data_IF_088694840618
#
_entry.id   IF_088694840618
#
_cell.length_a   1.000
_cell.length_b   1.000
_cell.length_c   1.000
_cell.angle_alpha   90.00
_cell.angle_beta   90.00
_cell.angle_gamma   90.00
#
_symmetry.space_group_name_H-M   'P 1'
#
loop_
_entity.id
_entity.type
_entity.pdbx_description
1 polymer ?
#
# COMPACT_ATOMS: atom_id res chain seq x y z
N UNK A 1 6.37 76.45 21.09
CA UNK A 1 7.38 77.10 21.95
C UNK A 1 8.56 75.79 21.53
N UNK A 2 9.73 75.94 21.28
CA UNK A 2 11.15 75.88 21.42
C UNK A 2 11.40 75.06 20.32
N UNK A 3 12.06 74.41 19.31
CA UNK A 3 13.31 74.98 18.94
C UNK A 3 14.28 73.91 19.84
N UNK A 4 15.37 73.25 19.05
CA UNK A 4 16.46 73.71 18.08
C UNK A 4 17.47 72.45 17.78
N UNK A 5 17.69 72.25 16.40
CA UNK A 5 18.97 72.11 16.08
C UNK A 5 19.97 70.97 16.14
N UNK A 6 19.95 70.61 14.61
CA UNK A 6 21.07 70.51 13.99
C UNK A 6 22.19 69.85 14.46
N UNK A 7 22.77 69.21 13.62
CA UNK A 7 24.27 69.18 13.35
C UNK A 7 24.47 68.28 12.07
N UNK A 8 24.96 67.98 11.32
CA UNK A 8 25.45 67.21 10.21
C UNK A 8 27.04 67.31 10.58
N UNK A 9 27.53 66.04 10.15
CA UNK A 9 28.83 65.88 10.39
C UNK A 9 28.56 63.76 9.37
N UNK A 10 29.34 64.41 8.39
CA UNK A 10 30.28 63.90 7.41
C UNK A 10 31.11 62.84 7.72
N UNK A 11 31.23 61.39 7.72
CA UNK A 11 32.35 60.39 6.83
C UNK A 11 32.28 59.33 6.97
N UNK A 12 32.81 59.13 5.41
CA UNK A 12 33.29 57.37 5.28
C UNK A 12 32.43 56.46 4.17
N UNK A 13 32.62 56.74 3.05
CA UNK A 13 32.18 55.79 2.43
C UNK A 13 33.34 54.17 2.67
N UNK A 14 32.75 53.64 3.04
CA UNK A 14 33.45 52.07 2.97
C UNK A 14 32.67 51.29 2.35
N UNK A 15 32.45 50.73 1.19
CA UNK A 15 31.37 49.78 0.86
C UNK A 15 32.46 48.06 1.03
N UNK A 16 30.96 47.74 1.51
CA UNK A 16 31.61 46.28 2.12
C UNK A 16 30.48 45.88 1.13
N UNK A 17 31.02 45.25 0.24
CA UNK A 17 30.18 43.93 -1.06
C UNK A 17 29.66 42.96 0.21
N UNK A 18 29.02 42.85 0.40
CA UNK A 18 28.23 41.57 1.22
C UNK A 18 27.98 40.47 -0.46
N UNK A 19 28.66 39.76 -0.40
CA UNK A 19 28.15 38.29 -0.84
C UNK A 19 27.21 38.08 -0.41
N UNK A 20 25.80 38.23 -0.65
CA UNK A 20 24.34 37.09 -0.24
C UNK A 20 24.57 35.62 -0.52
N UNK A 21 25.36 35.00 0.31
CA UNK A 21 24.77 33.59 -0.62
C UNK A 21 23.62 32.85 -0.17
N UNK A 22 23.04 33.30 -1.65
CA UNK A 22 21.27 32.64 -1.40
C UNK A 22 21.63 31.30 -1.67
N UNK A 23 22.30 30.63 -0.25
CA UNK A 23 21.85 29.12 0.04
C UNK A 23 20.23 28.79 -0.72
N UNK A 24 20.35 27.63 -1.81
CA UNK A 24 19.16 27.32 -2.48
C UNK A 24 18.60 26.55 -0.95
N UNK A 25 17.14 27.43 -0.91
CA UNK A 25 16.30 26.29 0.14
C UNK A 25 16.22 24.97 -0.19
N UNK A 26 16.62 24.30 0.12
CA UNK A 26 16.58 22.37 -0.15
C UNK A 26 15.12 22.41 0.01
N UNK A 27 14.35 22.50 -0.99
CA UNK A 27 12.90 21.97 -0.92
C UNK A 27 12.94 20.73 -0.58
N UNK A 28 12.82 20.48 0.87
CA UNK A 28 12.67 19.24 1.32
C UNK A 28 11.17 19.04 0.41
N UNK A 29 10.92 18.18 -0.30
CA UNK A 29 9.68 17.07 -0.80
C UNK A 29 9.34 16.28 0.67
N UNK A 30 8.04 16.91 0.73
CA UNK A 30 7.57 16.32 2.03
C UNK A 30 7.15 15.08 1.42
N UNK A 31 7.62 14.18 2.42
CA UNK A 31 7.78 12.68 2.49
C UNK A 31 6.74 12.71 1.63
N UNK A 32 6.49 11.14 0.54
CA UNK A 32 5.22 10.75 0.52
C UNK A 32 4.56 10.00 1.57
N UNK A 33 3.37 10.96 1.98
CA UNK A 33 3.11 9.83 2.84
C UNK A 33 2.44 8.49 2.45
N UNK A 34 2.73 7.44 3.16
CA UNK A 34 2.97 5.54 2.46
C UNK A 34 1.16 5.92 1.46
N UNK A 35 1.32 6.26 0.65
CA UNK A 35 -0.18 6.24 -0.11
C UNK A 35 -1.47 5.39 0.25
N UNK A 36 -2.13 5.39 1.52
CA UNK A 36 -3.06 4.44 1.03
C UNK A 36 -3.91 5.01 -0.21
N UNK A 37 -4.54 4.65 -0.92
CA UNK A 37 -5.16 5.09 -2.21
C UNK A 37 -6.50 5.85 -1.71
N UNK A 38 -6.82 7.23 -2.18
CA UNK A 38 -7.70 7.44 -2.00
C UNK A 38 -9.24 6.66 -1.93
N UNK A 39 -9.70 7.16 -0.72
CA UNK A 39 -10.70 6.17 -0.74
C UNK A 39 -11.82 6.02 -1.96
N UNK A 40 -12.28 4.81 -1.57
CA UNK A 40 -13.76 4.06 -2.65
C UNK A 40 -14.44 4.91 -3.02
N UNK A 41 -15.08 5.63 -1.57
CA UNK A 41 -16.06 6.71 -1.48
C UNK A 41 -15.97 8.12 -1.64
N UNK A 42 -14.25 8.49 -1.85
CA UNK A 42 -13.77 9.66 -2.45
C UNK A 42 -14.30 9.36 -4.23
N UNK A 43 -14.23 8.35 -4.83
CA UNK A 43 -13.86 8.31 -6.06
C UNK A 43 -15.34 8.06 -7.14
N UNK A 44 -16.38 8.22 -6.14
CA UNK A 44 -17.77 8.20 -6.41
C UNK A 44 -17.61 9.32 -8.11
N UNK A 45 -17.87 8.54 -9.17
CA UNK A 45 -18.12 9.31 -10.42
C UNK A 45 -20.00 9.94 -10.13
N UNK A 46 -20.59 10.86 -10.86
CA UNK A 46 -21.65 11.42 -11.20
C UNK A 46 -21.64 11.38 -12.43
N UNK A 47 -22.26 10.28 -13.16
CA UNK A 47 -23.27 9.95 -14.66
C UNK A 47 -24.45 10.44 -14.80
N UNK A 48 -24.39 11.31 -15.63
CA UNK A 48 -26.08 11.59 -16.26
C UNK A 48 -26.51 10.99 -17.66
N UNK A 49 -27.65 10.59 -17.37
CA UNK A 49 -27.75 9.38 -18.65
C UNK A 49 -28.56 9.94 -19.50
N UNK A 50 -27.99 9.83 -20.61
CA UNK A 50 -28.21 10.00 -21.72
C UNK A 50 -29.17 9.45 -22.86
N UNK A 51 -29.87 9.87 -23.66
CA UNK A 51 -30.63 9.19 -24.33
C UNK A 51 -29.95 7.52 -25.00
N UNK A 52 -31.33 7.00 -25.16
CA UNK A 52 -30.58 5.53 -24.96
C UNK A 52 -29.71 4.57 -24.33
N UNK A 53 -29.62 4.94 -23.38
CA UNK A 53 -28.66 4.65 -22.13
C UNK A 53 -29.38 3.61 -21.31
N UNK A 54 -29.01 2.45 -21.28
CA UNK A 54 -29.64 1.41 -20.46
C UNK A 54 -28.55 1.21 -18.66
N UNK A 55 -28.93 0.79 -17.85
CA UNK A 55 -28.23 0.07 -16.76
C UNK A 55 -27.04 -0.45 -17.11
N UNK A 56 -27.30 -1.56 -18.69
CA UNK A 56 -26.17 -2.51 -18.93
C UNK A 56 -25.46 -1.51 -19.37
N UNK A 57 -25.73 -0.69 -20.29
CA UNK A 57 -24.19 -0.06 -21.30
C UNK A 57 -23.86 0.95 -20.33
N UNK A 58 -24.29 2.07 -19.25
CA UNK A 58 -23.71 2.73 -18.36
C UNK A 58 -22.87 1.33 -17.07
N UNK A 59 -22.84 0.13 -16.94
CA UNK A 59 -21.98 -0.79 -16.58
C UNK A 59 -21.17 -1.09 -17.16
N UNK A 60 -21.39 -1.17 -18.28
CA UNK A 60 -19.86 -1.84 -19.19
C UNK A 60 -18.74 -0.66 -19.16
N UNK A 61 -19.60 0.48 -19.51
CA UNK A 61 -18.85 2.15 -19.92
C UNK A 61 -17.63 2.02 -18.57
N UNK A 62 -18.15 1.71 -17.36
CA UNK A 62 -17.41 2.22 -15.98
C UNK A 62 -17.21 0.28 -15.33
N UNK A 63 -17.43 -0.41 -15.88
CA UNK A 63 -16.60 -1.57 -15.73
C UNK A 63 -17.34 -2.73 -14.18
N UNK A 64 -18.69 -2.12 -13.92
CA UNK A 64 -19.29 -2.10 -12.85
C UNK A 64 -21.03 -3.40 -12.97
N UNK A 65 -21.25 -3.85 -12.85
CA UNK A 65 -22.46 -4.81 -13.12
C UNK A 65 -23.92 -3.69 -12.17
N UNK A 66 -25.18 -4.08 -13.15
CA UNK A 66 -26.47 -2.82 -12.89
C UNK A 66 -26.83 -3.14 -11.62
N UNK A 67 -26.15 -4.13 -11.20
CA UNK A 67 -27.19 -4.36 -9.98
C UNK A 67 -25.97 -3.49 -9.03
N UNK A 68 -25.13 -3.07 -8.97
CA UNK A 68 -24.31 -2.19 -8.21
C UNK A 68 -24.63 -0.85 -8.38
N UNK A 69 -24.92 0.02 -9.59
CA UNK A 69 -25.51 1.17 -10.20
C UNK A 69 -27.02 1.13 -9.16
N UNK A 70 -27.56 -0.25 -9.61
CA UNK A 70 -29.16 0.49 -8.58
C UNK A 70 -28.89 -0.30 -6.93
N UNK A 71 -28.11 -0.51 -6.38
CA UNK A 71 -27.95 -0.30 -5.01
C UNK A 71 -27.42 0.74 -4.56
N UNK A 72 -26.22 1.42 -5.42
CA UNK A 72 -26.04 3.23 -5.19
C UNK A 72 -27.08 4.16 -5.24
N UNK A 73 -27.89 3.85 -6.05
CA UNK A 73 -28.92 4.58 -6.04
C UNK A 73 -30.34 4.33 -6.05
N UNK A 74 -30.78 4.11 -4.76
CA UNK A 74 -32.07 3.63 -4.39
C UNK A 74 -33.39 4.36 -5.16
N UNK A 75 -33.24 5.07 -5.84
CA UNK A 75 -34.72 6.14 -6.84
C UNK A 75 -34.25 4.84 -7.86
N UNK A 76 -33.66 4.25 -8.29
CA UNK A 76 -34.02 3.41 -9.44
C UNK A 76 -34.25 1.86 -9.18
N UNK A 77 -34.40 1.62 -7.90
CA UNK A 77 -34.70 -0.06 -7.32
C UNK A 77 -35.58 -0.90 -8.54
N UNK A 78 -36.17 0.05 -9.08
CA UNK A 78 -37.19 -0.85 -10.41
C UNK A 78 -36.42 -1.18 -11.58
N UNK A 79 -34.72 -0.82 -11.45
CA UNK A 79 -33.96 -0.93 -12.85
C UNK A 79 -34.12 -0.12 -14.13
N UNK A 80 -35.40 1.00 -13.54
CA UNK A 80 -35.13 1.80 -15.12
C UNK A 80 -34.69 3.26 -14.59
N UNK A 81 -33.91 3.44 -16.04
CA UNK A 81 -33.18 4.72 -16.08
C UNK A 81 -34.24 5.64 -16.72
N UNK A 82 -33.97 7.84 -16.19
CA UNK A 82 -34.77 8.04 -17.19
C UNK A 82 -33.50 9.17 -17.84
N UNK A 83 -33.72 9.69 -19.10
CA UNK A 83 -32.97 10.89 -19.51
C UNK A 83 -32.41 11.77 -19.00
N UNK A 84 -31.20 12.08 -18.52
CA UNK A 84 -30.94 13.56 -17.91
C UNK A 84 -30.95 12.92 -16.05
N UNK A 85 -31.27 11.95 -15.34
CA UNK A 85 -30.82 11.71 -14.38
C UNK A 85 -29.79 11.18 -13.75
N UNK A 86 -29.24 12.20 -13.03
CA UNK A 86 -27.65 11.81 -12.48
C UNK A 86 -27.79 10.31 -11.74
N UNK A 87 -27.07 9.31 -11.52
CA UNK A 87 -26.51 8.39 -10.97
C UNK A 87 -25.16 8.22 -10.57
N UNK A 88 -24.59 8.04 -9.35
CA UNK A 88 -23.54 7.38 -8.24
C UNK A 88 -23.06 6.39 -8.67
N UNK A 89 -21.49 6.40 -9.51
CA UNK A 89 -21.36 4.93 -10.15
C UNK A 89 -20.13 5.48 -8.61
N UNK A 90 -19.78 3.75 -8.66
CA UNK A 90 -18.78 3.43 -7.43
C UNK A 90 -17.71 3.15 -9.00
N UNK A 91 -16.31 3.10 -7.81
CA UNK A 91 -15.10 2.67 -8.82
C UNK A 91 -14.98 1.38 -8.94
N UNK A 92 -15.92 0.18 -8.27
CA UNK A 92 -15.89 -1.16 -8.48
C UNK A 92 -16.75 -1.14 -7.92
N UNK A 93 -17.27 -2.89 -8.53
CA UNK A 93 -18.69 -3.28 -7.77
C UNK A 93 -18.47 -3.65 -6.32
N UNK A 94 -19.81 -3.51 -5.56
CA UNK A 94 -19.55 -3.73 -4.24
C UNK A 94 -20.95 -2.61 -3.54
N UNK A 95 -21.27 -2.59 -2.15
CA UNK A 95 -22.38 -1.93 -1.44
C UNK A 95 -21.18 -1.17 -0.49
N UNK A 96 -22.14 -0.13 0.08
CA UNK A 96 -21.92 0.68 1.22
C UNK A 96 -22.37 -0.06 2.08
N UNK A 97 -21.66 0.25 3.48
CA UNK A 97 -22.23 -0.47 4.42
C UNK A 97 -21.86 0.26 5.78
N UNK A 98 -22.48 0.79 6.66
CA UNK A 98 -22.06 1.78 8.02
C UNK A 98 -22.07 0.92 8.76
N UNK A 99 -20.56 1.26 9.23
CA UNK A 99 -20.29 0.92 10.24
C UNK A 99 -20.69 0.88 11.85
N UNK A 100 -21.03 0.32 12.37
CA UNK A 100 -21.88 0.73 13.76
C UNK A 100 -20.82 0.19 15.00
N UNK A 101 -21.00 1.48 15.94
CA UNK A 101 -19.62 1.95 16.88
C UNK A 101 -18.92 0.33 17.61
N UNK A 102 -17.74 0.59 17.20
CA UNK A 102 -16.88 -0.41 17.83
C UNK A 102 -17.12 -1.85 16.74
N UNK A 103 -17.52 -2.08 15.59
CA UNK A 103 -17.04 -2.95 14.73
C UNK A 103 -15.77 -2.23 14.19
N UNK A 104 -15.05 -3.55 14.02
CA UNK A 104 -13.78 -3.75 13.58
C UNK A 104 -14.11 -3.59 12.07
N UNK A 105 -12.63 -3.28 10.87
CA UNK A 105 -12.52 -3.93 9.64
C UNK A 105 -12.62 -5.16 9.38
N UNK A 106 -11.98 -6.33 10.66
CA UNK A 106 -12.21 -7.39 10.26
C UNK A 106 -13.37 -7.95 11.04
N UNK A 107 -14.09 -7.62 11.52
CA UNK A 107 -15.35 -7.86 11.35
C UNK A 107 -16.55 -7.87 10.36
N UNK A 108 -16.30 -6.50 9.66
CA UNK A 108 -16.82 -6.27 8.09
C UNK A 108 -16.20 -7.36 7.22
N UNK A 109 -14.91 -7.41 7.59
CA UNK A 109 -14.29 -8.33 6.41
C UNK A 109 -14.89 -9.44 6.50
N UNK A 110 -14.66 -10.25 7.50
CA UNK A 110 -15.40 -11.56 7.87
C UNK A 110 -17.07 -11.82 7.62
N UNK A 111 -17.81 -11.05 7.64
CA UNK A 111 -19.30 -10.61 7.45
C UNK A 111 -19.52 -10.86 6.13
N UNK A 112 -18.62 -10.08 5.34
CA UNK A 112 -18.91 -10.05 3.92
C UNK A 112 -18.02 -10.63 3.08
N UNK A 113 -17.09 -12.15 3.69
CA UNK A 113 -16.24 -13.00 3.41
C UNK A 113 -15.24 -11.92 2.11
N UNK A 114 -14.27 -11.24 2.59
CA UNK A 114 -13.39 -10.59 2.18
C UNK A 114 -12.16 -10.31 2.84
N UNK A 115 -10.86 -10.36 2.51
CA UNK A 115 -9.74 -9.91 3.13
C UNK A 115 -9.92 -8.50 4.06
N UNK A 116 -9.36 -8.70 4.95
CA UNK A 116 -9.16 -7.55 5.97
C UNK A 116 -8.54 -6.26 5.37
N UNK A 117 -7.44 -6.77 4.61
CA UNK A 117 -6.48 -5.64 4.57
C UNK A 117 -6.84 -5.35 3.01
N UNK A 118 -7.73 -5.88 2.37
CA UNK A 118 -8.46 -5.67 0.91
C UNK A 118 -9.81 -4.32 1.60
N UNK A 119 -10.10 -4.77 2.38
CA UNK A 119 -11.21 -4.02 2.94
C UNK A 119 -10.92 -2.26 3.31
N UNK A 120 -9.59 -2.60 3.95
CA UNK A 120 -8.63 -1.55 4.86
C UNK A 120 -8.03 -0.57 3.44
N UNK A 121 -7.75 -1.00 2.95
CA UNK A 121 -6.69 -0.79 1.59
C UNK A 121 -7.88 0.11 0.81
N UNK A 122 -8.74 -0.47 0.32
CA UNK A 122 -10.06 0.47 -0.54
C UNK A 122 -11.08 1.42 -0.15
N UNK A 123 -10.73 1.45 1.44
CA UNK A 123 -11.02 2.68 2.53
C UNK A 123 -10.30 3.50 2.82
N UNK A 124 -9.11 3.83 1.93
CA UNK A 124 -8.47 4.49 2.17
C UNK A 124 -7.22 4.67 3.80
N UNK A 125 -6.92 3.41 3.95
CA UNK A 125 -6.46 3.17 5.43
C UNK A 125 -6.95 3.85 6.72
N UNK A 126 -8.00 4.24 6.56
CA UNK A 126 -9.10 4.78 7.85
C UNK A 126 -9.28 3.96 9.03
N UNK A 127 -8.70 4.16 10.25
CA UNK A 127 -8.43 3.20 11.03
C UNK A 127 -10.22 3.33 11.78
N UNK A 128 -10.90 3.96 11.89
CA UNK A 128 -12.43 4.12 12.34
C UNK A 128 -13.57 4.88 11.73
N UNK A 129 -13.33 4.46 10.12
CA UNK A 129 -14.44 4.78 9.55
C UNK A 129 -15.83 4.44 9.91
N UNK A 130 -16.74 5.44 9.94
CA UNK A 130 -18.38 5.33 10.06
C UNK A 130 -19.08 4.48 9.09
N UNK A 131 -18.38 4.60 7.74
CA UNK A 131 -18.83 4.01 6.80
C UNK A 131 -17.60 3.73 5.73
N UNK A 132 -17.75 2.59 4.82
CA UNK A 132 -16.99 1.32 4.10
C UNK A 132 -17.81 1.35 2.71
N UNK A 133 -16.85 1.60 1.93
CA UNK A 133 -17.36 0.90 0.78
C UNK A 133 -16.66 -0.73 0.76
N UNK A 134 -17.39 -1.60 0.67
CA UNK A 134 -16.80 -3.18 0.66
C UNK A 134 -17.18 -3.92 -0.78
N UNK A 135 -16.10 -3.61 -1.91
CA UNK A 135 -16.20 -4.58 -2.72
C UNK A 135 -16.77 -5.68 -2.91
N UNK A 136 -17.30 -6.12 -3.96
CA UNK A 136 -17.66 -7.10 -4.83
C UNK A 136 -16.27 -8.14 -5.38
N UNK A 137 -15.40 -8.81 -4.59
CA UNK A 137 -14.55 -10.39 -5.44
C UNK A 137 -15.49 -10.35 -6.49
N UNK A 138 -15.78 -10.14 -7.61
CA UNK A 138 -15.94 -11.49 -8.63
C UNK A 138 -14.68 -12.48 -8.20
N UNK A 139 -15.06 -13.91 -7.68
CA UNK A 139 -14.33 -15.05 -7.98
C UNK A 139 -13.83 -15.23 -9.16
N UNK A 140 -12.63 -15.16 -9.83
CA UNK A 140 -12.32 -15.10 -11.11
C UNK A 140 -12.82 -16.56 -11.13
N UNK A 141 -13.81 -16.90 -12.23
CA UNK A 141 -14.45 -18.53 -13.05
C UNK A 141 -13.65 -18.58 -13.84
N UNK A 142 -12.00 -18.29 -13.59
CA UNK A 142 -10.79 -18.85 -15.02
C UNK A 142 -9.81 -19.69 -13.93
N UNK A 143 -9.91 -20.65 -13.17
CA UNK A 143 -9.47 -22.03 -13.10
C UNK A 143 -9.53 -22.84 -13.69
N UNK A 144 -9.85 -22.48 -14.63
CA UNK A 144 -10.05 -23.88 -16.10
C UNK A 144 -9.10 -23.24 -17.32
N UNK A 145 -7.91 -22.58 -17.27
CA UNK A 145 -7.03 -22.78 -17.91
C UNK A 145 -6.39 -23.79 -18.07
N UNK A 146 -7.05 -24.90 -18.87
CA UNK A 146 -5.94 -25.88 -19.59
C UNK A 146 -4.43 -25.64 -19.71
N UNK A 147 -3.73 -26.46 -18.51
CA UNK A 147 -2.11 -26.10 -18.92
C UNK A 147 -1.37 -26.57 -20.31
N UNK A 148 -2.11 -26.02 -21.18
CA UNK A 148 -1.57 -25.98 -22.50
C UNK A 148 -1.63 -24.24 -22.79
N UNK A 149 -2.38 -23.63 -22.36
CA UNK A 149 -2.46 -22.07 -22.31
C UNK A 149 -1.26 -21.55 -21.39
N UNK A 150 -1.22 -21.77 -20.44
CA UNK A 150 -0.09 -21.64 -19.12
C UNK A 150 1.46 -21.80 -19.91
N UNK A 151 2.01 -22.67 -20.54
CA UNK A 151 3.01 -22.75 -21.27
C UNK A 151 3.58 -21.83 -22.35
N UNK A 152 1.82 -21.35 -22.73
CA UNK A 152 2.65 -20.16 -23.98
C UNK A 152 2.72 -18.81 -23.20
N UNK A 153 2.14 -18.31 -22.17
CA UNK A 153 2.61 -16.70 -21.74
C UNK A 153 3.54 -17.43 -21.06
N UNK A 154 4.31 -17.82 -20.25
CA UNK A 154 5.88 -18.20 -19.58
C UNK A 154 6.73 -18.10 -20.37
N UNK A 155 6.89 -17.57 -21.31
CA UNK A 155 7.91 -17.59 -22.39
C UNK A 155 8.23 -15.52 -22.37
N UNK A 156 7.44 -14.73 -21.85
CA UNK A 156 7.90 -13.13 -21.67
C UNK A 156 8.85 -13.15 -20.41
N UNK A 157 9.65 -13.02 -20.19
CA UNK A 157 10.52 -12.44 -18.88
C UNK A 157 9.83 -12.14 -17.76
N UNK A 158 8.84 -12.65 -17.21
CA UNK A 158 8.56 -12.47 -15.72
C UNK A 158 10.08 -12.56 -14.66
N UNK A 159 10.53 -11.00 -14.11
CA UNK A 159 11.47 -10.99 -13.24
C UNK A 159 11.26 -12.27 -11.93
N UNK A 160 10.97 -12.94 -12.43
CA UNK A 160 11.03 -14.23 -10.92
C UNK A 160 11.61 -13.59 -9.47
N UNK A 161 11.00 -13.04 -8.89
CA UNK A 161 11.48 -12.48 -7.33
C UNK A 161 11.62 -13.82 -6.85
N UNK A 162 13.24 -14.19 -7.09
CA UNK A 162 13.99 -15.43 -6.16
C UNK A 162 14.97 -15.20 -5.06
N UNK A 163 15.13 -13.85 -4.82
CA UNK A 163 15.73 -13.22 -3.56
C UNK A 163 15.32 -14.30 -2.45
N UNK A 164 16.23 -13.86 -1.30
CA UNK A 164 15.25 -13.78 -0.13
C UNK A 164 15.77 -12.68 1.00
N UNK A 165 14.69 -11.88 1.60
CA UNK A 165 15.46 -10.75 2.12
C UNK A 165 16.18 -11.12 3.53
N UNK A 166 16.95 -12.35 3.62
CA UNK A 166 17.66 -12.39 4.64
C UNK A 166 19.20 -13.09 4.36
N UNK A 167 20.57 -13.09 4.64
CA UNK A 167 21.77 -13.81 4.64
C UNK A 167 21.25 -15.44 4.23
N UNK A 168 20.70 -15.78 4.96
CA UNK A 168 20.64 -17.58 5.23
C UNK A 168 19.21 -17.58 5.07
N UNK A 169 18.46 -18.67 4.85
CA UNK A 169 17.64 -19.05 5.20
C UNK A 169 16.59 -19.81 6.66
N UNK A 170 15.93 -18.79 7.09
CA UNK A 170 15.46 -18.37 8.31
C UNK A 170 14.06 -19.65 8.57
N UNK A 171 13.85 -19.87 9.79
CA UNK A 171 12.08 -20.16 10.04
C UNK A 171 11.22 -19.00 9.68
N UNK A 172 10.01 -19.39 9.53
CA UNK A 172 9.32 -18.17 9.20
C UNK A 172 8.14 -19.21 11.19
N UNK A 173 8.30 -17.83 11.96
CA UNK A 173 7.88 -17.63 13.15
C UNK A 173 6.90 -17.45 13.13
N UNK A 174 6.22 -16.69 11.95
CA UNK A 174 4.94 -16.48 12.28
C UNK A 174 4.57 -16.19 10.78
N UNK A 175 3.87 -16.76 10.23
CA UNK A 175 2.83 -17.21 8.57
C UNK A 175 1.85 -16.51 8.30
N UNK A 176 1.57 -16.19 7.05
CA UNK A 176 0.61 -14.77 6.30
C UNK A 176 -0.57 -16.06 6.46
N UNK A 177 -1.44 -15.01 6.52
CA UNK A 177 -3.22 -15.20 6.75
C UNK A 177 -3.84 -14.79 7.71
N UNK A 178 -4.88 -15.72 8.10
CA UNK A 178 -5.66 -15.72 9.32
C UNK A 178 -5.13 -16.31 10.29
N UNK A 179 -4.43 -15.57 11.23
CA UNK A 179 -3.59 -15.90 12.92
C UNK A 179 -4.59 -15.39 14.09
N UNK A 180 -4.08 -16.20 15.16
CA UNK A 180 -4.56 -16.13 15.96
C UNK A 180 -3.19 -15.37 16.72
N UNK A 181 -3.93 -14.02 17.51
CA UNK A 181 -2.42 -13.23 17.83
C UNK A 181 -2.13 -14.10 19.48
N UNK A 182 -0.54 -14.32 19.46
CA UNK A 182 -0.35 -14.90 20.75
C UNK A 182 -0.38 -14.44 21.93
N UNK A 183 -0.57 -13.14 22.01
CA UNK A 183 -0.50 -12.48 23.05
C UNK A 183 -1.97 -11.73 23.86
N UNK A 184 -3.18 -11.80 22.96
CA UNK A 184 -4.01 -11.22 23.39
C UNK A 184 -5.66 -12.35 22.76
N UNK A 185 -5.29 -13.76 22.16
CA UNK A 185 -6.39 -14.33 21.25
C UNK A 185 -7.07 -13.48 20.06
N UNK A 186 -7.09 -12.95 19.65
CA UNK A 186 -7.82 -12.05 18.72
C UNK A 186 -7.34 -12.74 17.28
N UNK A 187 -8.37 -13.05 16.71
CA UNK A 187 -7.99 -13.24 15.58
C UNK A 187 -7.57 -12.24 14.26
N UNK A 188 -6.76 -12.31 13.60
CA UNK A 188 -5.69 -11.33 12.75
C UNK A 188 -5.55 -11.64 11.66
N UNK A 189 -5.45 -10.84 10.41
CA UNK A 189 -5.01 -11.45 9.43
C UNK A 189 -3.12 -10.62 9.00
N UNK A 190 -2.38 -11.87 8.70
CA UNK A 190 -1.41 -11.28 9.08
C UNK A 190 -0.84 -11.40 7.51
N UNK A 191 -0.15 -9.52 7.17
CA UNK A 191 -0.28 -9.10 5.53
C UNK A 191 1.38 -9.99 5.32
N UNK A 192 2.12 -10.36 5.98
CA UNK A 192 3.05 -10.89 5.68
C UNK A 192 3.84 -12.09 6.12
N UNK A 193 4.93 -12.14 6.16
CA UNK A 193 6.04 -13.59 7.39
C UNK A 193 6.62 -12.94 8.46
N UNK A 194 6.86 -13.27 9.56
CA UNK A 194 7.94 -12.87 10.35
C UNK A 194 8.52 -13.69 9.82
N UNK A 195 10.48 -13.86 9.95
CA UNK A 195 11.25 -14.60 9.85
C UNK A 195 12.19 -13.90 10.92
N UNK A 196 12.14 -15.25 11.81
CA UNK A 196 13.49 -15.10 12.58
C UNK A 196 14.79 -15.10 12.25
N UNK A 197 15.12 -13.55 13.07
CA UNK A 197 16.56 -13.69 13.02
C UNK A 197 17.14 -12.70 14.57
N UNK A 198 18.24 -12.46 14.56
CA UNK A 198 19.10 -12.09 15.81
C UNK A 198 19.04 -10.21 15.00
N UNK A 199 18.92 -9.58 15.93
CA UNK A 199 18.94 -8.03 16.04
C UNK A 199 20.57 -8.05 15.30
N UNK A 200 20.24 -6.74 14.30
CA UNK A 200 21.39 -6.40 13.48
C UNK A 200 21.73 -7.51 12.60
N UNK A 201 21.04 -8.24 12.08
CA UNK A 201 21.10 -9.34 11.03
C UNK A 201 20.92 -8.36 9.51
N UNK A 202 21.61 -8.55 8.41
CA UNK A 202 21.50 -7.92 7.44
C UNK A 202 20.02 -7.87 6.52
N UNK A 203 19.82 -6.92 6.16
CA UNK A 203 17.96 -7.07 5.92
C UNK A 203 18.28 -6.82 3.96
N UNK A 204 17.86 -7.81 3.15
CA UNK A 204 18.64 -7.67 1.73
C UNK A 204 17.24 -7.22 0.90
N UNK A 205 17.40 -6.31 -0.54
CA UNK A 205 16.49 -6.15 -1.54
C UNK A 205 16.07 -7.56 -2.15
N UNK A 206 15.12 -8.08 -2.44
CA UNK A 206 15.08 -9.53 -2.90
C UNK A 206 14.93 -9.24 -4.13
N UNK A 207 14.46 -8.48 -4.75
CA UNK A 207 15.18 -8.31 -5.98
C UNK A 207 15.38 -6.48 -6.88
N UNK A 208 15.56 -6.28 -7.95
CA UNK A 208 15.88 -5.10 -8.01
C UNK A 208 14.64 -4.53 -8.15
N UNK A 209 14.74 -3.28 -7.94
CA UNK A 209 13.81 -2.19 -7.71
C UNK A 209 14.34 -0.36 -7.43
N UNK A 210 13.23 0.22 -7.31
CA UNK A 210 13.44 1.79 -6.82
C UNK A 210 12.60 1.57 -5.29
N UNK A 211 13.50 1.85 -3.89
CA UNK A 211 13.37 2.43 -3.12
C UNK A 211 11.49 3.65 -2.96
N UNK A 212 10.42 3.10 -2.70
CA UNK A 212 9.78 4.32 -2.39
C UNK A 212 9.40 4.57 -0.93
N UNK A 213 10.08 3.81 -0.25
CA UNK A 213 9.42 4.37 1.47
C UNK A 213 10.60 3.73 2.13
N UNK A 214 11.59 4.90 3.21
CA UNK A 214 12.34 4.22 3.74
C UNK A 214 12.48 5.02 5.25
N UNK A 215 11.41 4.83 6.04
CA UNK A 215 11.17 5.79 6.74
C UNK A 215 10.57 5.07 8.26
N UNK A 216 10.28 5.29 9.43
CA UNK A 216 9.59 5.01 10.73
C UNK A 216 8.00 4.92 10.22
N UNK A 217 7.40 4.32 10.35
CA UNK A 217 5.90 3.97 9.95
C UNK A 217 5.04 3.28 10.98
N UNK A 218 4.63 4.00 11.81
CA UNK A 218 3.54 3.65 13.10
C UNK A 218 3.81 2.21 13.76
N UNK A 219 2.85 1.18 13.16
CA UNK A 219 3.00 -0.38 13.77
C UNK A 219 4.46 -0.97 13.29
N UNK A 220 4.61 -0.45 11.85
CA UNK A 220 5.49 -1.24 11.10
C UNK A 220 6.74 -0.62 12.05
N UNK A 221 7.22 -0.11 12.82
CA UNK A 221 8.42 0.66 12.76
C UNK A 221 9.52 0.98 11.72
N UNK A 222 10.25 1.03 11.78
CA UNK A 222 11.66 1.19 10.59
C UNK A 222 11.11 0.37 9.39
N UNK A 223 10.14 1.36 8.28
CA UNK A 223 10.09 0.50 7.20
C UNK A 223 10.52 0.69 5.93
N UNK A 224 11.12 -0.15 4.94
CA UNK A 224 11.36 -0.12 3.91
C UNK A 224 10.40 -0.59 2.87
N UNK A 225 10.14 -0.22 1.65
CA UNK A 225 9.25 -0.52 0.68
C UNK A 225 10.01 -0.11 -0.71
N UNK A 226 9.93 -0.95 -1.45
CA UNK A 226 10.65 -1.25 -2.76
C UNK A 226 9.39 -1.42 -3.76
N UNK A 227 9.21 -0.71 -4.93
CA UNK A 227 8.34 -1.39 -6.04
C UNK A 227 9.85 -1.88 -6.96
N UNK A 228 8.86 -3.23 -7.41
CA UNK A 228 9.97 -3.98 -8.36
C UNK A 228 8.91 -3.59 -9.91
N UNK A 229 9.79 -4.55 -10.83
CA UNK A 229 8.82 -4.43 -11.40
C UNK A 229 7.41 -5.04 -11.95
N UNK A 230 6.91 -5.64 -13.19
CA UNK A 230 5.14 -6.11 -13.29
C UNK A 230 4.53 -6.00 -11.79
N UNK A 231 4.24 -4.79 -11.23
CA UNK A 231 3.38 -4.43 -10.41
C UNK A 231 3.45 -5.21 -8.89
N UNK A 232 4.66 -5.17 -8.87
CA UNK A 232 5.35 -6.23 -7.36
C UNK A 232 6.03 -5.65 -6.44
N UNK A 233 5.13 -5.36 -4.98
CA UNK A 233 5.94 -4.40 -3.97
C UNK A 233 6.65 -5.47 -2.88
N UNK A 234 7.58 -5.00 -2.43
CA UNK A 234 8.56 -5.90 -1.06
C UNK A 234 8.37 -4.76 0.05
N UNK A 235 8.05 -5.11 1.00
CA UNK A 235 7.96 -4.62 2.63
C UNK A 235 8.72 -4.87 3.32
N UNK A 236 9.85 -4.36 4.13
CA UNK A 236 10.63 -4.57 5.15
C UNK A 236 10.39 -3.77 6.40
N UNK A 237 9.61 -4.43 7.64
CA UNK A 237 9.38 -3.56 8.64
C UNK A 237 10.22 -3.94 10.49
N UNK A 238 10.13 -3.73 10.93
CA UNK A 238 10.61 -3.90 12.62
C UNK A 238 12.18 -3.63 12.15
N UNK A 239 12.56 -2.98 11.17
CA UNK A 239 14.04 -2.49 10.92
C UNK A 239 14.48 -2.15 12.76
N UNK A 240 16.21 -2.30 12.56
CA UNK A 240 16.61 -1.31 13.43
C UNK A 240 17.03 -0.09 12.90
N UNK A 241 17.75 -0.53 12.24
CA UNK A 241 18.53 0.56 11.09
C UNK A 241 18.25 1.01 9.41
N UNK A 242 17.56 1.53 8.58
CA UNK A 242 17.25 1.61 7.56
C UNK A 242 18.87 2.18 7.03
N UNK A 243 19.41 1.44 5.34
CA UNK A 243 20.35 1.76 5.25
C UNK A 243 20.02 2.55 3.68
N UNK A 244 19.16 2.66 3.24
CA UNK A 244 18.69 3.01 2.01
C UNK A 244 17.62 4.56 2.03
N UNK A 245 17.85 5.42 1.22
CA UNK A 245 16.33 6.46 0.81
C UNK A 245 15.33 6.44 -0.31
N UNK A 246 14.44 6.90 -0.06
CA UNK A 246 13.33 6.94 -0.75
C UNK A 246 14.33 7.45 -2.05
N UNK A 247 13.30 7.03 -3.39
CA UNK A 247 14.25 7.42 -5.19
C UNK A 247 15.32 6.14 -5.29
N UNK A 248 16.11 5.72 -4.52
CA UNK A 248 17.14 4.98 -4.66
C UNK A 248 16.58 3.49 -5.51
N UNK A 249 18.12 3.53 -6.13
CA UNK A 249 17.92 1.93 -6.75
C UNK A 249 18.72 0.91 -6.38
N UNK A 250 17.76 -0.52 -6.26
CA UNK A 250 18.51 -1.16 -5.75
C UNK A 250 18.55 -2.06 -6.39
N UNK A 251 19.62 -3.34 -6.40
CA UNK A 251 19.68 -4.44 -6.89
C UNK A 251 19.46 -5.69 -6.02
N UNK A 252 18.93 -7.09 -6.36
CA UNK A 252 18.89 -8.01 -5.53
C UNK A 252 20.10 -7.99 -5.08
N UNK A 253 19.66 -8.62 -3.81
CA UNK A 253 20.97 -8.34 -2.86
C UNK A 253 21.53 -7.15 -1.99
N UNK A 254 21.51 -6.26 -2.03
CA UNK A 254 21.42 -5.22 -1.90
C UNK A 254 21.23 -4.82 -0.48
N UNK A 255 22.10 -3.99 0.63
CA UNK A 255 21.82 -4.07 1.85
C UNK A 255 20.42 -2.72 2.15
N UNK A 256 19.71 -3.23 2.54
CA UNK A 256 18.68 -2.26 2.98
C UNK A 256 18.37 -1.98 4.35
N UNK A 257 18.47 -2.69 4.99
CA UNK A 257 18.56 -2.39 6.37
C UNK A 257 19.47 -3.40 7.83
N UNK A 258 18.63 -3.53 8.84
CA UNK A 258 18.97 -4.66 9.86
C UNK A 258 17.89 -4.90 10.77
N UNK A 259 17.61 -6.20 10.97
CA UNK A 259 16.70 -6.84 11.59
C UNK A 259 16.86 -5.87 13.00
N UNK A 260 15.45 -5.38 13.52
CA UNK A 260 15.03 -5.24 14.99
C UNK A 260 14.08 -5.49 15.73
N UNK A 261 13.43 -4.39 16.81
CA UNK A 261 11.90 -4.21 17.49
C UNK A 261 11.60 -3.75 17.01
N UNK A 262 11.58 -2.31 16.41
CA UNK A 262 10.95 -1.03 16.35
C UNK A 262 9.50 -1.13 15.64
N UNK A 263 8.68 -0.10 16.04
CA UNK A 263 7.24 -0.06 15.69
C UNK A 263 6.43 -0.83 17.00
N UNK A 264 5.88 -2.16 16.61
CA UNK A 264 4.59 -2.84 17.36
C UNK A 264 4.36 -4.10 16.42
N UNK A 265 5.71 -4.48 16.95
CA UNK A 265 5.56 -6.09 16.47
C UNK A 265 5.13 -7.20 16.89
N UNK A 266 4.29 -7.70 16.01
CA UNK A 266 3.17 -9.32 16.42
C UNK A 266 4.12 -10.40 17.35
N UNK A 267 5.03 -10.36 17.48
CA UNK A 267 6.33 -11.48 18.17
C UNK A 267 7.02 -10.52 19.13
N UNK A 268 7.30 -10.77 20.10
CA UNK A 268 7.97 -9.81 21.41
C UNK A 268 9.87 -10.17 21.06
N UNK A 269 9.75 -11.70 19.96
CA UNK A 269 11.35 -11.95 19.71
C UNK A 269 11.60 -11.19 18.47
N UNK A 270 12.67 -10.93 18.03
CA UNK A 270 13.24 -10.19 16.98
C UNK A 270 13.21 -10.75 15.87
N UNK A 271 12.45 -10.44 14.91
CA UNK A 271 12.39 -11.14 13.63
C UNK A 271 11.91 -9.79 12.63
N UNK A 272 12.28 -9.93 11.35
CA UNK A 272 12.05 -9.46 9.93
C UNK A 272 10.32 -9.66 9.84
N UNK A 273 9.63 -8.47 9.90
CA UNK A 273 8.44 -8.65 9.35
C UNK A 273 8.40 -8.27 7.33
N UNK A 274 8.29 -9.22 7.06
CA UNK A 274 8.02 -8.82 5.47
C UNK A 274 7.26 -9.14 4.91
N UNK A 275 6.91 -8.58 4.28
CA UNK A 275 5.72 -8.81 2.89
C UNK A 275 5.74 -8.86 1.14
N UNK A 276 4.63 -9.29 0.81
CA UNK A 276 4.84 -9.28 -1.14
C UNK A 276 3.37 -8.55 -0.84
N UNK A 277 3.38 -7.58 -1.53
CA UNK A 277 2.08 -6.91 -2.32
C UNK A 277 2.05 -6.91 -3.79
N UNK A 278 1.28 -7.22 -4.53
CA UNK A 278 0.92 -6.92 -5.85
C UNK A 278 -0.37 -5.69 -6.25
N UNK A 279 0.09 -5.20 -7.05
CA UNK A 279 -0.92 -3.77 -7.48
C UNK A 279 -2.09 -4.29 -7.89
N UNK A 280 -3.28 -3.73 -8.07
CA UNK A 280 -4.26 -4.08 -8.50
C UNK A 280 -5.34 -3.39 -8.72
N UNK A 281 -6.76 -3.62 -9.52
CA UNK A 281 -7.87 -2.74 -9.15
C UNK A 281 -8.24 -1.61 -7.84
N UNK A 282 -7.99 -2.82 -6.68
CA UNK A 282 -8.08 -2.54 -5.49
C UNK A 282 -7.01 -1.98 -4.72
N UNK A 283 -5.74 -1.16 -5.55
CA UNK A 283 -4.60 -1.02 -4.67
C UNK A 283 -3.32 -1.92 -4.67
N UNK A 284 -2.97 -1.97 -3.65
CA UNK A 284 -1.65 -2.76 -3.18
C UNK A 284 -2.23 -3.70 -2.10
N UNK A 285 -2.33 -5.13 -2.77
CA UNK A 285 -2.89 -6.03 -1.91
C UNK A 285 -2.13 -7.47 -1.73
N UNK A 286 -1.85 -7.52 -0.52
CA UNK A 286 -0.74 -8.36 0.34
C UNK A 286 -0.80 -10.18 -0.47
N UNK A 287 0.07 -10.82 -0.92
CA UNK A 287 0.22 -12.27 -1.31
C UNK A 287 1.20 -12.63 -0.33
N UNK A 288 0.84 -14.11 -0.26
CA UNK A 288 1.42 -15.15 0.41
C UNK A 288 3.19 -14.77 -0.05
N UNK A 289 3.92 -13.98 1.12
CA UNK A 289 5.86 -14.09 0.28
C UNK A 289 6.31 -15.32 0.22
N UNK A 290 5.47 -16.84 0.49
CA UNK A 290 6.15 -18.06 0.29
C UNK A 290 6.00 -18.35 -1.53
N UNK A 291 4.81 -17.72 -1.78
CA UNK A 291 5.06 -17.77 -3.60
C UNK A 291 6.58 -17.14 -3.97
N UNK A 292 6.72 -15.99 -3.35
CA UNK A 292 7.58 -15.36 -4.18
C UNK A 292 9.27 -15.13 -3.77
N UNK A 293 9.64 -16.02 -2.66
CA UNK A 293 10.83 -16.19 -2.12
C UNK A 293 11.64 -17.40 -2.77
N UNK A 294 12.84 -17.29 -3.15
CA UNK A 294 13.63 -18.41 -4.05
C UNK A 294 13.95 -19.30 -2.76
N UNK A 295 14.16 -19.87 -3.47
CA UNK A 295 14.26 -21.47 -2.58
C UNK A 295 15.89 -21.21 -2.02
N UNK A 296 16.37 -20.56 -1.07
CA UNK A 296 17.73 -20.47 -0.70
C UNK A 296 18.09 -21.81 -0.89
N UNK A 297 19.67 -22.02 -1.68
CA UNK A 297 19.87 -22.96 -1.53
C UNK A 297 20.47 -23.79 -0.58
N UNK A 298 19.56 -25.09 -0.74
CA UNK A 298 19.68 -26.25 0.23
C UNK A 298 21.15 -26.82 -0.61
N UNK A 299 22.51 -26.78 -0.31
CA UNK A 299 23.91 -27.20 -0.64
C UNK A 299 23.09 -28.49 -0.96
N UNK A 300 23.38 -29.09 -1.71
CA UNK A 300 23.35 -30.44 -1.96
C UNK A 300 25.18 -30.48 -1.75
N UNK A 301 24.96 -30.76 -0.21
CA UNK A 301 26.51 -32.09 0.22
C UNK A 301 26.32 -33.10 -0.90
N UNK A 302 27.07 -32.99 -2.47
CA UNK A 302 27.35 -34.33 -2.56
C UNK A 302 28.49 -34.98 -1.88
#
# INVERSE_FOLDING_TARGET
MSFRYCSVLFCGLTGILGLISVYPESVWAKPEEVNCPTPALERFVRHQVAPEETLKTIGQNYGITPETIIRMNPTIRNGKVTVGRNLIIPPYDGIVVNVPKGQTFRQIAAKHKIRADALFEVNGCQENPRVVFVPKIKKSQNSTQTAAEANALDTINSTKLDGYPLPENTAVAFPYGWQINPDNGDVFFHSGIDLSAQPGTSVQAIAEGVVVLAQEQGSYGNLVIINHNDGIQSRYAHLEDIKVSAGEKVNKGDLVGSVGTTGQPTLKKPHLHFEIRSSSSLGWVAKDPKEYLGRGGSGETR
#
